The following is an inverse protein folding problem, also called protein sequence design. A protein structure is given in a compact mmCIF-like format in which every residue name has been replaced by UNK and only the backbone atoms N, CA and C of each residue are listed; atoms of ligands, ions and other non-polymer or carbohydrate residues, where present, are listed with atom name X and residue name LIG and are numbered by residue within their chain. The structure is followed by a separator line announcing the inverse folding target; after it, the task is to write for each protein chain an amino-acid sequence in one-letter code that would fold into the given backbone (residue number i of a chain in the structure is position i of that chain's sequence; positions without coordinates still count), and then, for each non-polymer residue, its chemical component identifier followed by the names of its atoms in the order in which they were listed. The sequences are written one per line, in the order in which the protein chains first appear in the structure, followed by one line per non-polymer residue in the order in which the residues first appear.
data_IF_643266252191
#
_entry.id   IF_643266252191
#
_cell.length_a   1.000
_cell.length_b   1.000
_cell.length_c   1.000
_cell.angle_alpha   90.00
_cell.angle_beta   90.00
_cell.angle_gamma   90.00
#
_symmetry.space_group_name_H-M   'P 1'
#
loop_
_entity.id
_entity.type
_entity.pdbx_description
1 polymer ?
#
# COMPACT_ATOMS: atom_id res chain seq x y z
N UNK A 1 15.65 32.16 0.74
CA UNK A 1 15.51 30.53 -0.31
C UNK A 1 13.95 30.70 0.29
N UNK A 2 13.56 29.47 -0.96
CA UNK A 2 12.06 28.79 -1.24
C UNK A 2 11.83 28.14 -0.02
N UNK A 3 11.36 28.39 1.22
CA UNK A 3 10.88 27.38 1.83
C UNK A 3 9.49 26.56 1.04
N UNK A 4 10.07 25.10 0.41
CA UNK A 4 9.20 24.42 0.28
C UNK A 4 8.74 23.34 1.32
N UNK A 5 7.49 22.90 1.40
CA UNK A 5 6.90 22.02 2.23
C UNK A 5 6.95 20.57 1.96
N UNK A 6 7.90 20.20 2.33
CA UNK A 6 8.54 18.38 2.10
C UNK A 6 7.61 17.94 3.21
N UNK A 7 6.43 17.23 2.87
CA UNK A 7 5.40 16.56 3.55
C UNK A 7 6.41 14.70 3.24
N UNK A 8 6.61 14.10 4.70
CA UNK A 8 6.43 12.64 4.58
C UNK A 8 5.70 11.70 4.91
N UNK A 9 5.11 10.74 4.55
CA UNK A 9 4.86 9.67 5.10
C UNK A 9 4.96 8.41 5.43
N UNK A 10 4.72 7.78 6.67
CA UNK A 10 4.73 6.52 6.63
C UNK A 10 3.57 5.58 6.87
N UNK A 11 3.16 4.49 5.93
CA UNK A 11 2.15 3.73 6.02
C UNK A 11 2.32 2.23 6.68
N UNK A 12 1.67 1.43 7.03
CA UNK A 12 1.37 0.21 7.17
C UNK A 12 0.53 -0.72 6.55
N UNK A 13 0.10 -1.53 5.49
CA UNK A 13 -0.84 -2.40 5.21
C UNK A 13 -0.84 -3.62 6.05
N UNK A 14 -1.92 -4.08 5.88
CA UNK A 14 -2.09 -5.60 7.20
C UNK A 14 -1.11 -5.87 8.60
N UNK A 15 -1.76 -4.19 9.16
CA UNK A 15 -0.65 -4.03 10.57
C UNK A 15 -0.89 -5.32 11.24
N UNK A 16 -2.05 -6.58 11.70
CA UNK A 16 -2.29 -7.19 12.20
C UNK A 16 -1.52 -8.74 11.60
N UNK A 17 -0.85 -8.47 10.39
CA UNK A 17 -0.05 -9.31 9.57
C UNK A 17 -1.00 -10.90 9.15
N UNK A 18 -2.63 -10.44 9.01
CA UNK A 18 -2.93 -11.21 8.40
C UNK A 18 -2.95 -11.68 7.36
N UNK A 19 -3.22 -13.74 7.46
CA UNK A 19 -3.84 -14.12 5.94
C UNK A 19 -4.82 -14.59 5.89
N UNK A 20 -5.11 -14.22 4.47
CA UNK A 20 -5.99 -14.26 3.93
C UNK A 20 -6.46 -13.95 2.38
N UNK A 21 -7.12 -14.49 1.63
CA UNK A 21 -7.83 -14.94 -0.08
C UNK A 21 -8.30 -13.09 -0.20
N UNK A 22 -7.72 -12.97 -1.23
CA UNK A 22 -8.47 -11.68 -1.75
C UNK A 22 -8.76 -12.32 -3.24
N UNK A 23 -10.13 -11.51 -3.60
CA UNK A 23 -10.55 -12.09 -4.62
C UNK A 23 -9.94 -11.17 -6.10
N UNK A 24 -9.62 -12.31 -6.96
CA UNK A 24 -9.47 -11.37 -8.52
C UNK A 24 -10.67 -10.87 -8.91
N UNK A 25 -10.31 -9.60 -9.42
CA UNK A 25 -11.57 -8.83 -10.01
C UNK A 25 -11.64 -9.06 -11.36
N UNK A 26 -11.07 -9.91 -12.13
CA UNK A 26 -11.00 -10.90 -13.33
C UNK A 26 -12.12 -12.34 -13.80
N UNK A 27 -13.40 -11.75 -14.49
CA UNK A 27 -14.16 -12.88 -14.55
C UNK A 27 -13.48 -14.49 -15.34
N UNK A 28 -12.19 -13.87 -15.88
CA UNK A 28 -11.22 -14.90 -16.73
C UNK A 28 -10.35 -16.15 -15.59
N UNK A 29 -10.07 -15.10 -14.81
CA UNK A 29 -9.22 -15.73 -13.92
C UNK A 29 -10.18 -15.96 -12.28
N UNK A 30 -11.76 -16.87 -11.70
CA UNK A 30 -12.17 -17.39 -10.87
C UNK A 30 -11.12 -17.50 -9.61
N UNK A 31 -9.57 -17.77 -9.79
CA UNK A 31 -9.14 -17.98 -8.82
C UNK A 31 -8.55 -17.00 -7.64
N UNK A 32 -8.85 -17.49 -6.20
CA UNK A 32 -8.36 -17.13 -4.78
C UNK A 32 -6.97 -16.64 -5.15
N UNK A 33 -6.78 -15.47 -4.98
CA UNK A 33 -5.59 -14.66 -4.99
C UNK A 33 -4.93 -14.54 -3.62
N UNK A 34 -3.69 -14.82 -3.25
CA UNK A 34 -3.24 -14.93 -2.06
C UNK A 34 -3.28 -13.46 -1.16
N UNK A 35 -3.83 -13.32 -0.34
CA UNK A 35 -3.83 -11.45 0.03
C UNK A 35 -2.09 -11.07 0.39
N UNK A 36 -2.27 -10.03 0.15
CA UNK A 36 -0.72 -9.33 0.70
C UNK A 36 -0.05 -9.21 1.90
N UNK A 37 0.91 -9.74 2.18
CA UNK A 37 1.81 -9.89 3.38
C UNK A 37 1.81 -8.72 3.97
N UNK A 38 2.02 -8.28 5.33
CA UNK A 38 2.62 -7.41 6.32
C UNK A 38 3.88 -6.24 5.05
N UNK A 39 3.11 -5.04 4.75
CA UNK A 39 3.81 -4.36 3.81
C UNK A 39 3.94 -2.85 4.52
N UNK A 40 5.20 -2.44 4.44
CA UNK A 40 5.41 -0.81 5.30
C UNK A 40 5.91 0.27 3.66
N UNK A 41 5.33 0.88 4.04
CA UNK A 41 5.53 2.27 3.09
C UNK A 41 6.07 3.31 3.25
N UNK A 42 6.66 4.24 2.44
CA UNK A 42 7.46 5.47 3.02
C UNK A 42 7.38 6.32 1.35
N UNK A 43 6.92 7.22 1.97
CA UNK A 43 6.32 8.33 0.81
C UNK A 43 7.08 9.71 0.95
N UNK A 44 8.04 10.29 0.12
CA UNK A 44 8.12 11.72 0.23
C UNK A 44 7.44 12.77 -0.82
N UNK A 45 6.99 13.87 -0.52
CA UNK A 45 6.27 14.97 -1.59
C UNK A 45 7.10 16.32 -1.00
N UNK A 46 7.15 17.18 -2.48
CA UNK A 46 7.82 18.29 -2.10
C UNK A 46 6.91 18.98 -3.10
N UNK A 47 6.34 20.05 -2.54
CA UNK A 47 5.13 21.16 -3.22
C UNK A 47 6.02 22.19 -3.48
N UNK A 48 6.22 22.17 -4.98
CA UNK A 48 7.14 23.28 -6.10
C UNK A 48 6.73 24.98 -5.70
#
# INVERSE_FOLDING_TARGET
MADRPLTLRFSVDNIANKRYWATAFDSSRPDLLQGAPRTFKLSASIDL
#
